data_IF_404641534547
#
_entry.id   IF_404641534547
#
_cell.length_a   1.000
_cell.length_b   1.000
_cell.length_c   1.000
_cell.angle_alpha   90.00
_cell.angle_beta   90.00
_cell.angle_gamma   90.00
#
_symmetry.space_group_name_H-M   'P 1'
#
loop_
_entity.id
_entity.type
_entity.pdbx_description
1 polymer ?
#
# COMPACT_ATOMS: atom_id res chain seq x y z
N UNK A 1 -19.27 2.20 -25.95
CA UNK A 1 -19.31 2.49 -24.37
C UNK A 1 -18.35 0.95 -24.06
N UNK A 2 -17.25 1.23 -23.73
CA UNK A 2 -16.32 0.86 -23.33
C UNK A 2 -16.97 0.22 -21.60
N UNK A 3 -17.76 -0.50 -21.86
CA UNK A 3 -18.32 -1.16 -19.98
C UNK A 3 -16.96 -2.19 -20.08
N UNK A 4 -15.80 -2.00 -19.56
CA UNK A 4 -14.56 -2.62 -18.84
C UNK A 4 -15.79 -3.22 -17.51
N UNK A 5 -15.30 -4.83 -17.98
CA UNK A 5 -16.20 -5.52 -16.41
C UNK A 5 -15.69 -4.85 -15.78
N UNK A 6 -16.45 -4.38 -14.33
CA UNK A 6 -15.86 -3.52 -12.91
C UNK A 6 -15.53 -4.36 -12.43
N UNK A 7 -16.02 -5.69 -12.20
CA UNK A 7 -15.13 -7.58 -11.64
C UNK A 7 -13.98 -7.50 -11.76
N UNK A 8 -13.80 -7.49 -12.89
CA UNK A 8 -12.26 -7.74 -13.37
C UNK A 8 -11.25 -6.07 -13.56
N UNK A 9 -11.72 -5.30 -13.14
CA UNK A 9 -11.19 -4.25 -13.26
C UNK A 9 -10.46 -3.83 -11.77
N UNK A 10 -11.48 -3.99 -10.96
CA UNK A 10 -11.47 -3.30 -9.39
C UNK A 10 -10.52 -4.34 -9.17
N UNK A 11 -10.50 -6.10 -8.97
CA UNK A 11 -9.11 -6.54 -8.37
C UNK A 11 -7.72 -6.12 -8.90
N UNK A 12 -7.69 -5.56 -9.78
CA UNK A 12 -6.21 -5.17 -10.56
C UNK A 12 -5.83 -3.98 -10.34
N UNK A 13 -6.62 -2.98 -10.19
CA UNK A 13 -6.27 -2.12 -9.20
C UNK A 13 -6.29 -1.87 -8.25
N UNK A 14 -6.89 -2.68 -7.17
CA UNK A 14 -6.62 -2.68 -5.68
C UNK A 14 -5.39 -3.61 -5.50
N UNK A 15 -5.15 -4.63 -6.35
CA UNK A 15 -3.70 -5.07 -6.43
C UNK A 15 -2.64 -4.14 -6.85
N UNK A 16 -2.84 -3.27 -7.67
CA UNK A 16 -1.44 -2.61 -7.58
C UNK A 16 -1.69 -1.35 -6.61
N UNK A 17 -2.55 -0.92 -5.97
CA UNK A 17 -2.41 -0.29 -4.74
C UNK A 17 -1.89 -0.63 -3.78
N UNK A 18 -1.93 -2.16 -3.28
CA UNK A 18 -1.13 -2.52 -2.39
C UNK A 18 0.13 -2.52 -3.06
N UNK A 19 0.53 -3.03 -4.12
CA UNK A 19 1.62 -3.16 -4.49
C UNK A 19 2.59 -1.86 -3.93
N UNK A 20 2.25 -0.67 -4.83
CA UNK A 20 2.59 0.92 -3.86
C UNK A 20 2.88 0.45 -2.81
N UNK A 21 1.77 0.17 -1.89
CA UNK A 21 1.84 0.26 -0.75
C UNK A 21 3.41 -0.58 0.26
N UNK A 22 3.15 -1.73 -0.37
CA UNK A 22 4.44 -2.73 0.31
C UNK A 22 5.25 -2.63 -0.33
N UNK A 23 5.73 -3.04 -1.87
CA UNK A 23 6.82 -3.38 -2.57
C UNK A 23 7.36 -1.79 -2.35
N UNK A 24 6.93 -0.74 -3.16
CA UNK A 24 7.48 0.43 -3.41
C UNK A 24 8.07 1.04 -1.98
N UNK A 25 7.24 1.21 -0.97
CA UNK A 25 7.70 1.53 0.27
C UNK A 25 8.45 0.62 1.54
N UNK A 26 8.05 -0.25 1.52
CA UNK A 26 8.65 -1.69 2.50
C UNK A 26 9.57 -2.68 1.62
N UNK A 27 9.63 -2.47 -0.11
CA UNK A 27 10.33 -3.57 -0.38
C UNK A 27 10.05 -4.55 -0.30
N UNK A 28 9.27 -5.13 -0.27
CA UNK A 28 8.30 -6.62 0.50
C UNK A 28 7.99 -6.97 -0.63
N UNK A 29 7.90 -8.69 -1.56
CA UNK A 29 7.05 -8.99 -2.31
C UNK A 29 5.56 -8.95 -2.11
N UNK A 30 4.47 -8.56 -2.61
CA UNK A 30 3.30 -8.59 -2.64
C UNK A 30 2.95 -9.74 -2.42
N UNK A 31 3.17 -10.64 -3.41
CA UNK A 31 3.13 -12.62 -3.05
C UNK A 31 3.20 -13.04 -1.26
N UNK A 32 3.92 -12.43 -0.89
CA UNK A 32 3.99 -12.72 0.37
C UNK A 32 3.59 -12.56 1.62
N UNK A 33 2.17 -11.19 1.43
CA UNK A 33 1.33 -11.03 2.22
C UNK A 33 0.16 -11.07 1.58
N UNK A 34 -0.33 -12.35 2.34
CA UNK A 34 -2.42 -12.63 2.21
C UNK A 34 -3.26 -12.15 2.24
N UNK A 35 -3.29 -10.60 1.47
CA UNK A 35 -4.56 -10.09 1.88
C UNK A 35 -6.03 -10.87 1.35
N UNK A 36 -7.17 -11.00 2.11
CA UNK A 36 -8.17 -11.14 1.32
C UNK A 36 -8.83 -10.72 0.15
N UNK A 37 -9.31 -11.56 -0.76
CA UNK A 37 -9.62 -11.27 -1.68
C UNK A 37 -10.92 -9.49 -1.63
N UNK A 38 -11.44 -9.93 -1.02
CA UNK A 38 -12.81 -8.75 -0.62
C UNK A 38 -12.00 -7.70 -0.11
N UNK A 39 -11.20 -7.35 0.34
CA UNK A 39 -10.42 -6.43 1.01
C UNK A 39 -9.36 -5.33 -0.47
N UNK A 40 -9.05 -6.20 -0.90
CA UNK A 40 -8.26 -5.76 -2.72
C UNK A 40 -9.15 -4.91 -3.33
N UNK A 41 -11.12 -5.56 -3.37
CA UNK A 41 -12.21 -5.30 -4.38
C UNK A 41 -12.34 -3.70 -3.68
N UNK A 42 -12.08 -4.10 -2.15
CA UNK A 42 -12.37 -2.87 -1.29
C UNK A 42 -11.38 -1.49 -1.55
N UNK A 43 -10.17 -1.78 -1.39
CA UNK A 43 -9.53 -1.03 -1.56
C UNK A 43 -8.96 0.14 -3.11
N UNK A 44 -9.86 -0.85 -3.89
CA UNK A 44 -10.47 -0.33 -5.29
C UNK A 44 -11.90 0.69 -5.27
N UNK A 45 -12.39 0.44 -4.69
CA UNK A 45 -13.56 0.84 -4.09
C UNK A 45 -13.83 2.24 -4.40
N UNK A 46 -12.98 2.79 -3.54
CA UNK A 46 -12.36 4.16 -2.39
C UNK A 46 -12.26 5.20 -3.97
N UNK A 47 -11.18 4.77 -4.61
CA UNK A 47 -10.40 5.33 -5.27
C UNK A 47 -11.60 5.65 -6.67
N UNK A 48 -12.08 4.35 -7.26
CA UNK A 48 -13.53 4.71 -8.48
C UNK A 48 -14.31 5.07 -7.97
N UNK A 49 -15.47 5.20 -6.57
CA UNK A 49 -16.12 6.08 -6.86
C UNK A 49 -15.69 7.67 -6.43
N UNK A 50 -14.29 7.65 -5.98
CA UNK A 50 -13.87 9.24 -6.24
C UNK A 50 -13.92 9.55 -7.10
N UNK A 51 -13.36 8.88 -8.39
CA UNK A 51 -13.36 9.02 -9.75
C UNK A 51 -15.11 9.52 -10.04
N UNK A 52 -15.77 8.73 -10.18
CA UNK A 52 -16.89 8.69 -10.49
C UNK A 52 -17.71 9.98 -9.81
N UNK A 53 -17.82 10.38 -8.89
CA UNK A 53 -18.04 11.75 -8.18
C UNK A 53 -17.34 12.82 -8.93
N UNK A 54 -15.88 12.72 -9.23
CA UNK A 54 -15.05 13.79 -10.09
C UNK A 54 -16.42 14.23 -11.35
N UNK A 55 -16.84 12.81 -12.05
CA UNK A 55 -17.32 12.70 -13.23
C UNK A 55 -18.58 13.35 -13.27
N UNK A 56 -19.43 13.90 -11.94
CA UNK A 56 -20.56 14.24 -12.15
C UNK A 56 -21.02 15.76 -12.47
N UNK A 57 -19.84 16.55 -11.76
CA UNK A 57 -19.85 17.99 -12.50
C UNK A 57 -19.17 18.53 -13.65
N UNK A 58 -18.95 17.64 -14.69
CA UNK A 58 -18.40 18.14 -16.38
C UNK A 58 -19.77 17.38 -16.42
N UNK A 59 -20.12 16.42 -15.91
CA UNK A 59 -21.82 15.83 -16.81
C UNK A 59 -23.24 16.24 -16.65
N UNK A 60 -23.04 17.32 -15.42
CA UNK A 60 -23.99 17.90 -14.59
C UNK A 60 -24.18 19.57 -15.91
N UNK A 61 -22.95 19.76 -15.90
CA UNK A 61 -22.74 21.46 -16.86
C UNK A 61 -22.68 20.52 -18.17
N UNK A 62 -22.90 20.16 -18.34
CA UNK A 62 -22.87 19.61 -20.08
C UNK A 62 -24.54 19.24 -20.07
N UNK A 63 -25.28 18.49 -19.30
CA UNK A 63 -26.25 18.53 -19.45
C UNK A 63 -27.29 19.58 -19.46
N UNK A 64 -27.20 21.04 -18.58
CA UNK A 64 -26.97 21.87 -18.07
C UNK A 64 -27.57 22.72 -19.19
N UNK A 65 -26.00 22.65 -19.82
CA UNK A 65 -25.53 23.76 -21.03
C UNK A 65 -26.63 23.01 -22.36
N UNK A 66 -26.89 21.48 -22.43
CA UNK A 66 -27.45 21.07 -23.41
C UNK A 66 -28.96 21.52 -23.59
N UNK A 67 -30.09 21.93 -21.94
CA UNK A 67 -31.24 21.99 -21.89
C UNK A 67 -31.26 23.56 -21.99
N UNK A 68 -30.75 24.92 -22.01
CA UNK A 68 -30.48 26.11 -22.31
C UNK A 68 -30.35 26.36 -23.64
N UNK A 69 -30.38 25.07 -24.49
CA UNK A 69 -29.66 25.82 -25.97
C UNK A 69 -28.40 26.50 -26.05
N UNK A 70 -27.81 26.65 -25.39
CA UNK A 70 -26.28 26.95 -25.54
C UNK A 70 -25.46 25.85 -25.78
N UNK A 71 -25.40 24.91 -26.20
CA UNK A 71 -24.85 23.53 -26.89
C UNK A 71 -25.24 23.96 -28.37
N UNK A 72 -25.59 24.77 -29.15
CA UNK A 72 -25.46 24.64 -30.38
C UNK A 72 -24.82 25.25 -31.60
N UNK A 73 -23.84 26.08 -30.39
CA UNK A 73 -22.61 26.26 -31.68
C UNK A 73 -21.47 25.03 -31.20
N UNK A 74 -21.78 24.17 -31.99
CA UNK A 74 -21.21 23.00 -31.52
C UNK A 74 -20.25 22.44 -31.73
N UNK A 75 -19.25 22.71 -31.21
CA UNK A 75 -18.04 21.92 -30.43
C UNK A 75 -16.68 22.11 -29.61
N UNK A 76 -17.16 23.26 -28.63
CA UNK A 76 -16.26 23.86 -27.85
C UNK A 76 -16.79 23.69 -26.53
N UNK A 77 -18.06 23.38 -26.21
CA UNK A 77 -18.29 23.12 -25.10
C UNK A 77 -18.53 21.83 -24.60
N UNK A 78 -18.80 20.72 -25.24
CA UNK A 78 -18.75 19.54 -25.49
C UNK A 78 -16.99 18.75 -25.58
N UNK A 79 -16.36 19.50 -25.99
CA UNK A 79 -14.43 19.22 -26.29
C UNK A 79 -14.43 19.96 -24.63
N UNK A 80 -14.84 21.04 -23.89
CA UNK A 80 -14.13 21.45 -23.01
C UNK A 80 -14.69 20.57 -21.40
N UNK A 81 -15.79 20.07 -22.10
CA UNK A 81 -16.73 18.95 -20.83
C UNK A 81 -15.73 18.03 -20.91
N UNK A 82 -15.18 17.11 -21.74
CA UNK A 82 -14.05 16.17 -22.05
C UNK A 82 -13.63 16.26 -21.29
N UNK A 83 -12.90 17.31 -21.58
CA UNK A 83 -11.14 17.47 -21.22
C UNK A 83 -11.44 17.32 -20.00
N UNK A 84 -12.64 18.63 -19.52
CA UNK A 84 -12.48 18.62 -17.82
C UNK A 84 -12.67 17.67 -17.32
N UNK A 85 -13.57 16.27 -17.82
CA UNK A 85 -13.50 15.10 -16.83
C UNK A 85 -12.26 14.32 -17.01
N UNK A 86 -11.71 14.65 -18.16
CA UNK A 86 -10.16 13.81 -18.26
C UNK A 86 -9.39 14.06 -17.35
N UNK A 87 -9.13 15.40 -17.31
CA UNK A 87 -8.42 16.32 -16.53
C UNK A 87 -8.46 15.75 -14.91
N UNK A 88 -9.31 15.97 -14.76
CA UNK A 88 -10.58 15.90 -12.85
C UNK A 88 -10.21 14.19 -12.75
N UNK A 89 -10.21 13.53 -13.58
CA UNK A 89 -10.13 12.00 -13.21
C UNK A 89 -8.33 11.48 -13.28
N UNK A 90 -7.51 12.24 -14.32
CA UNK A 90 -6.41 11.86 -14.26
C UNK A 90 -5.87 12.73 -12.90
N UNK A 91 -6.34 14.19 -12.82
CA UNK A 91 -5.74 14.71 -11.19
C UNK A 91 -6.06 13.44 -10.16
N UNK A 92 -7.08 13.00 -10.29
CA UNK A 92 -8.08 12.40 -8.77
C UNK A 92 -6.98 10.82 -9.01
N UNK A 93 -7.08 9.98 -10.06
CA UNK A 93 -5.88 9.26 -9.96
C UNK A 93 -4.66 9.43 -9.70
N UNK A 94 -3.99 10.49 -9.88
CA UNK A 94 -2.54 10.82 -9.11
C UNK A 94 -2.66 11.22 -7.55
N UNK A 95 -3.67 11.88 -7.04
CA UNK A 95 -4.00 12.37 -6.01
C UNK A 95 -4.15 10.95 -4.76
N UNK A 96 -4.45 10.18 -5.26
CA UNK A 96 -4.91 8.97 -4.30
C UNK A 96 -3.87 7.80 -4.69
N UNK A 97 -2.82 8.33 -5.63
CA UNK A 97 -1.44 7.48 -5.57
C UNK A 97 -0.66 8.09 -4.69
N UNK A 98 -1.13 9.10 -4.63
CA UNK A 98 0.16 10.38 -3.88
C UNK A 98 -0.45 9.91 -2.38
N UNK A 99 -1.64 9.63 -1.85
CA UNK A 99 -1.95 9.44 -0.78
C UNK A 99 -1.78 7.97 0.13
N UNK A 100 -1.45 6.78 -0.88
CA UNK A 100 -1.07 5.63 -0.66
C UNK A 100 -0.02 5.92 -0.70
N UNK A 101 1.37 6.22 -1.15
CA UNK A 101 2.29 6.42 -0.77
C UNK A 101 2.53 7.15 0.44
N UNK A 102 1.75 8.68 0.80
CA UNK A 102 2.07 9.24 1.99
C UNK A 102 1.19 8.69 3.45
N UNK A 103 0.78 7.65 3.07
CA UNK A 103 0.17 6.13 4.24
C UNK A 103 1.16 5.23 4.40
N UNK A 104 1.69 4.48 3.23
CA UNK A 104 2.85 4.23 3.58
C UNK A 104 4.26 4.85 4.44
N UNK A 105 4.56 5.84 4.15
CA UNK A 105 5.60 6.56 4.84
C UNK A 105 5.19 6.90 6.31
N UNK A 106 3.54 7.42 5.99
CA UNK A 106 3.62 7.29 7.24
C UNK A 106 3.55 6.13 8.60
N UNK A 107 2.90 4.94 7.88
CA UNK A 107 3.46 3.73 8.56
C UNK A 107 4.48 3.50 8.77
N UNK A 108 5.90 3.62 7.93
CA UNK A 108 6.74 3.71 7.96
C UNK A 108 7.51 4.19 9.04
N UNK A 109 6.98 5.73 9.41
CA UNK A 109 7.34 6.51 10.40
C UNK A 109 6.48 5.80 11.66
N UNK A 110 5.92 5.57 11.99
CA UNK A 110 5.13 4.97 12.83
C UNK A 110 6.33 3.44 13.65
N UNK A 111 6.46 3.16 12.50
CA UNK A 111 7.46 2.14 13.10
C UNK A 111 8.57 1.91 13.35
N UNK A 112 9.18 3.03 12.92
CA UNK A 112 10.30 3.82 13.52
C UNK A 112 10.54 4.54 14.62
N UNK A 113 8.98 5.20 15.01
CA UNK A 113 9.09 5.58 16.73
C UNK A 113 8.16 4.49 17.49
N UNK A 114 8.53 3.22 17.12
CA UNK A 114 8.09 1.76 17.79
C UNK A 114 6.83 1.69 18.08
N UNK A 115 5.62 2.03 17.17
CA UNK A 115 4.15 2.84 17.42
C UNK A 115 4.04 1.32 16.08
N UNK A 116 3.09 0.16 16.15
CA UNK A 116 2.43 -0.60 14.78
C UNK A 116 1.89 0.16 14.05
N UNK A 117 1.89 -0.10 12.62
CA UNK A 117 1.36 0.86 11.74
C UNK A 117 0.10 0.58 11.31
N UNK A 118 -0.60 1.54 11.16
CA UNK A 118 -2.39 1.13 10.88
C UNK A 118 -2.65 0.34 9.90
N UNK A 119 -4.02 -0.89 9.69
CA UNK A 119 -4.39 -1.10 9.63
C UNK A 119 -4.72 -0.43 7.64
N UNK A 120 -4.32 -1.25 6.59
CA UNK A 120 -4.28 -0.97 5.44
C UNK A 120 -5.09 -1.78 4.41
N UNK A 121 -6.16 -1.46 4.11
CA UNK A 121 -6.95 -2.68 3.24
C UNK A 121 -6.39 -4.03 2.61
N UNK A 122 -6.81 -4.67 4.30
CA UNK A 122 -6.64 -5.68 4.50
C UNK A 122 -4.74 -6.39 4.80
N UNK A 123 -3.72 -5.60 4.88
CA UNK A 123 -2.45 -5.82 5.11
C UNK A 123 -2.14 -5.00 6.33
N UNK A 124 -2.10 -5.62 7.37
CA UNK A 124 -1.76 -5.10 9.11
C UNK A 124 0.11 -6.05 9.17
N UNK A 125 0.66 -4.51 9.54
CA UNK A 125 2.27 -4.55 9.83
C UNK A 125 2.31 -4.98 11.49
N UNK A 126 2.70 -6.20 11.77
CA UNK A 126 2.64 -6.69 13.19
C UNK A 126 4.51 -6.27 12.85
N UNK A 127 4.85 -5.52 14.56
CA UNK A 127 6.35 -5.79 14.76
C UNK A 127 6.67 -6.85 15.95
N UNK A 128 7.81 -7.56 15.16
CA UNK A 128 8.20 -8.74 15.68
C UNK A 128 9.62 -8.92 16.79
N UNK A 129 10.07 -9.91 17.24
CA UNK A 129 11.15 -9.91 17.19
C UNK A 129 11.14 -11.18 17.04
N UNK A 130 13.03 -11.39 16.49
CA UNK A 130 13.30 -12.81 15.66
C UNK A 130 14.13 -13.52 17.16
N UNK A 131 14.21 -14.42 16.85
CA UNK A 131 15.27 -15.45 18.10
C UNK A 131 15.95 -16.67 16.53
N UNK A 132 17.19 -16.44 16.62
CA UNK A 132 17.58 -17.85 15.80
C UNK A 132 17.65 -19.18 16.41
N UNK A 133 16.85 -20.06 15.59
CA UNK A 133 17.33 -21.37 16.07
C UNK A 133 18.56 -22.16 15.61
N UNK A 134 18.93 -21.39 14.82
CA UNK A 134 20.70 -22.35 14.59
C UNK A 134 21.74 -20.96 14.75
N UNK A 135 22.97 -21.74 14.46
CA UNK A 135 23.94 -20.49 14.72
C UNK A 135 24.41 -20.02 13.03
N UNK A 136 23.75 -21.20 11.94
CA UNK A 136 24.03 -20.49 10.70
C UNK A 136 22.71 -20.85 10.00
N UNK A 137 22.34 -18.93 9.69
CA UNK A 137 21.12 -18.88 9.37
C UNK A 137 21.49 -18.43 7.42
N UNK A 138 19.67 -18.50 6.90
CA UNK A 138 20.06 -18.49 5.64
C UNK A 138 18.90 -17.47 5.65
N UNK A 139 20.30 -15.94 5.86
CA UNK A 139 19.48 -14.58 5.43
C UNK A 139 20.05 -14.06 4.52
N UNK A 140 18.60 -13.63 3.48
CA UNK A 140 18.99 -13.04 2.34
C UNK A 140 18.61 -11.46 2.92
N UNK A 141 19.94 -10.27 2.09
CA UNK A 141 20.31 -8.80 2.83
C UNK A 141 20.85 -8.89 3.92
N UNK A 142 21.50 -9.75 4.70
CA UNK A 142 23.01 -9.35 5.17
C UNK A 142 21.80 -9.91 6.83
N UNK A 143 22.87 -9.69 7.62
CA UNK A 143 22.55 -10.22 9.38
C UNK A 143 21.47 -9.83 10.09
N UNK A 144 20.81 -10.68 10.34
CA UNK A 144 19.73 -10.69 10.96
C UNK A 144 19.72 -10.07 12.17
N UNK A 145 19.19 -8.87 12.77
CA UNK A 145 19.22 -8.39 13.84
C UNK A 145 18.30 -9.05 15.47
N UNK A 146 18.92 -8.88 16.23
CA UNK A 146 17.85 -9.88 17.48
C UNK A 146 17.39 -8.82 18.27
N UNK A 147 18.28 -7.79 18.36
CA UNK A 147 18.29 -6.98 19.78
C UNK A 147 16.79 -5.79 19.67
N UNK A 148 16.35 -5.76 18.34
CA UNK A 148 15.46 -5.01 18.19
C UNK A 148 14.26 -5.51 16.79
N UNK A 149 12.96 -4.63 17.57
CA UNK A 149 11.90 -5.49 16.67
C UNK A 149 11.90 -4.79 15.43
N UNK A 150 11.31 -6.09 14.28
CA UNK A 150 11.63 -5.60 13.17
C UNK A 150 9.36 -5.62 12.46
N UNK A 151 9.30 -5.36 11.32
CA UNK A 151 8.33 -5.20 10.72
C UNK A 151 8.16 -5.94 10.19
N UNK A 152 6.80 -7.30 10.19
CA UNK A 152 6.49 -7.92 9.05
C UNK A 152 5.24 -7.48 8.65
N UNK A 153 4.61 -8.28 7.34
CA UNK A 153 3.59 -8.24 6.94
C UNK A 153 2.51 -9.50 6.96
N UNK A 154 3.20 -10.55 6.96
CA UNK A 154 2.70 -12.24 6.88
C UNK A 154 3.98 -13.00 7.77
N UNK A 155 3.21 -13.89 8.35
CA UNK A 155 4.13 -14.71 9.37
C UNK A 155 4.00 -16.16 8.88
N UNK A 156 3.25 -16.30 7.70
CA UNK A 156 2.65 -17.34 7.15
C UNK A 156 3.67 -17.34 5.56
N UNK A 157 3.98 -18.56 5.92
CA UNK A 157 5.41 -18.89 4.93
C UNK A 157 6.20 -19.70 4.97
N UNK A 158 7.09 -20.27 4.01
CA UNK A 158 8.37 -20.70 4.04
C UNK A 158 9.37 -19.67 3.98
N UNK A 159 9.05 -18.50 3.57
CA UNK A 159 10.08 -17.16 4.05
C UNK A 159 9.23 -16.34 4.52
N UNK A 160 10.09 -15.98 5.59
CA UNK A 160 9.24 -14.44 6.23
C UNK A 160 10.13 -13.11 5.99
N UNK A 161 9.50 -12.18 5.37
CA UNK A 161 9.75 -10.96 5.26
C UNK A 161 9.86 -9.78 6.64
N UNK A 162 11.03 -9.20 6.77
CA UNK A 162 10.83 -8.48 7.29
C UNK A 162 12.08 -6.87 7.53
N UNK A 163 11.20 -6.40 7.74
CA UNK A 163 11.39 -4.74 7.75
C UNK A 163 12.42 -4.03 8.93
N UNK A 164 13.36 -3.90 9.03
CA UNK A 164 14.53 -3.28 9.70
C UNK A 164 13.92 -1.46 9.90
N UNK A 165 13.77 -1.11 10.38
CA UNK A 165 13.28 0.49 11.01
C UNK A 165 14.68 1.67 11.33
N UNK A 166 15.83 0.53 11.56
CA UNK A 166 17.05 1.02 11.81
C UNK A 166 17.75 1.23 10.50
N UNK A 167 18.02 0.89 9.83
CA UNK A 167 18.39 0.60 8.73
C UNK A 167 17.76 1.33 7.46
N UNK A 168 16.47 1.74 7.34
CA UNK A 168 15.54 2.27 6.91
C UNK A 168 16.32 4.11 7.30
N UNK A 169 16.66 4.43 8.24
CA UNK A 169 17.41 5.66 8.75
C UNK A 169 18.67 5.63 8.48
N UNK A 170 19.72 4.98 7.76
CA UNK A 170 20.78 4.72 7.79
C UNK A 170 20.86 5.27 5.67
N UNK A 171 21.06 6.05 5.54
CA UNK A 171 21.16 6.77 3.83
C UNK A 171 22.53 5.88 3.55
N UNK A 172 22.18 5.08 2.71
CA UNK A 172 23.19 4.63 1.96
C UNK A 172 23.33 3.21 2.32
N UNK A 173 23.09 2.93 3.94
CA UNK A 173 23.05 1.66 4.05
C UNK A 173 22.32 0.10 3.58
N UNK A 174 22.75 -0.97 4.05
CA UNK A 174 21.89 -2.48 3.30
C UNK A 174 20.94 -1.97 3.53
N UNK A 175 19.80 -2.48 1.87
CA UNK A 175 18.41 -2.93 2.16
C UNK A 175 17.65 -2.78 3.34
N UNK A 176 16.83 -2.07 3.75
CA UNK A 176 16.26 -2.35 4.76
C UNK A 176 15.65 -4.03 4.91
N UNK A 177 15.37 -3.96 3.75
CA UNK A 177 14.31 -5.81 3.98
C UNK A 177 15.14 -7.05 4.09
N UNK A 178 15.16 -7.68 4.69
CA UNK A 178 15.36 -9.19 5.01
C UNK A 178 14.35 -9.86 4.80
N UNK A 179 15.07 -11.49 4.29
CA UNK A 179 14.62 -12.41 4.07
C UNK A 179 15.08 -13.44 5.30
N UNK A 180 14.12 -14.43 5.36
CA UNK A 180 14.55 -15.41 6.35
C UNK A 180 13.38 -16.62 6.43
N UNK A 181 14.24 -18.00 6.56
CA UNK A 181 13.06 -19.25 6.26
C UNK A 181 12.24 -19.43 7.90
N UNK A 182 11.28 -19.22 7.87
CA UNK A 182 10.31 -19.45 9.26
C UNK A 182 10.85 -20.51 9.72
N UNK A 183 10.91 -21.74 9.43
CA UNK A 183 11.75 -23.03 9.70
C UNK A 183 12.99 -23.12 10.92
N UNK A 184 13.94 -21.49 10.51
CA UNK A 184 15.39 -21.28 11.33
C UNK A 184 14.82 -20.27 12.13
N UNK A 185 13.82 -19.98 12.50
CA UNK A 185 13.55 -18.50 13.04
C UNK A 185 12.34 -18.70 13.86
N UNK A 186 12.45 -18.51 15.23
CA UNK A 186 11.39 -18.31 16.47
C UNK A 186 10.79 -16.62 16.26
N UNK A 187 9.63 -16.48 16.10
CA UNK A 187 9.08 -15.46 16.03
C UNK A 187 7.69 -14.61 17.63
N UNK A 188 8.18 -13.93 18.03
CA UNK A 188 7.15 -13.40 18.78
C UNK A 188 6.41 -11.66 18.82
N UNK A 189 5.07 -11.40 19.09
CA UNK A 189 4.83 -10.17 18.44
C UNK A 189 5.71 -9.13 20.15
N UNK A 190 5.62 -7.91 18.97
CA UNK A 190 5.46 -7.01 20.63
C UNK A 190 4.86 -5.64 20.53
N UNK A 191 4.39 -4.85 21.57
CA UNK A 191 3.51 -4.16 22.06
C UNK A 191 4.14 -2.91 21.60
N UNK A 192 3.21 -1.87 21.62
CA UNK A 192 3.61 -0.59 21.40
C UNK A 192 4.37 0.31 21.84
N UNK A 193 5.38 0.91 21.67
CA UNK A 193 6.53 1.49 22.47
C UNK A 193 7.97 0.41 23.08
N UNK A 194 7.83 -0.51 22.81
CA UNK A 194 8.90 -1.57 23.03
C UNK A 194 9.47 -1.93 22.22
N UNK A 195 11.08 -0.59 22.01
CA UNK A 195 12.05 -0.61 21.23
C UNK A 195 12.97 -1.57 21.16
N UNK A 196 13.21 -2.34 21.95
CA UNK A 196 13.96 -4.12 22.00
C UNK A 196 13.44 -4.63 22.31
N UNK A 197 14.39 -5.78 21.94
CA UNK A 197 13.64 -7.17 21.93
C UNK A 197 14.18 -7.60 23.40
N UNK A 198 13.35 -8.38 24.62
CA UNK A 198 13.70 -9.14 25.67
C UNK A 198 14.79 -9.71 25.09
N UNK A 199 16.17 -9.77 25.97
CA UNK A 199 16.52 -11.52 25.66
C UNK A 199 16.06 -12.23 26.83
N UNK A 200 15.64 -13.20 25.72
CA UNK A 200 14.97 -14.74 26.60
C UNK A 200 15.83 -15.16 27.31
N UNK A 201 16.36 -15.49 28.54
CA UNK A 201 16.33 -16.81 28.94
C UNK A 201 16.95 -17.98 28.43
#
# INVERSE_FOLDING_TARGET
MLVLPLPWVLPFVGSFLQFLYVEDTFGIPTDSVSAPVYWTGAAALLPTLGCIGLLLPPLALYGWARHFHWAWEKSIVSVLSTVAAVVLVVTGGVAFMSRTSDAAHRAARDVVNATAPDFYFGIQGVRICVQPLKSELSVHNGPLPTDRPLLTFSTDGDVIYLWDPARFREHGGPDPVMSVRSAEVSTYAVSDGQSRCPEQP
#
